data_IF_036274575976
#
_entry.id   IF_036274575976
#
_cell.length_a   1.000
_cell.length_b   1.000
_cell.length_c   1.000
_cell.angle_alpha   90.00
_cell.angle_beta   90.00
_cell.angle_gamma   90.00
#
_symmetry.space_group_name_H-M   'P 1'
#
loop_
_entity.id
_entity.type
_entity.pdbx_description
1 polymer ?
#
# COMPACT_ATOMS: atom_id res chain seq x y z
N UNK A 1 50.00 8.07 14.47
CA UNK A 1 50.94 8.18 14.54
C UNK A 1 51.31 7.01 15.39
N UNK A 2 52.46 5.69 15.47
CA UNK A 2 52.61 4.28 16.13
C UNK A 2 53.51 4.92 17.26
N UNK A 3 53.51 4.57 17.92
CA UNK A 3 54.26 4.39 19.39
C UNK A 3 54.49 2.74 19.65
N UNK A 4 55.11 1.98 19.00
CA UNK A 4 55.79 0.59 19.67
C UNK A 4 56.91 0.74 20.59
N UNK A 5 56.68 0.17 22.04
CA UNK A 5 57.69 0.12 22.40
C UNK A 5 58.25 -1.29 22.90
N UNK A 6 59.43 -1.18 22.43
CA UNK A 6 60.11 -2.18 22.69
C UNK A 6 60.18 -2.57 24.02
N UNK A 7 60.07 -4.04 24.98
CA UNK A 7 60.59 -4.31 26.48
C UNK A 7 61.51 -5.44 26.01
N UNK A 8 62.71 -4.57 26.32
CA UNK A 8 64.42 -5.51 27.12
C UNK A 8 63.86 -6.08 28.17
N UNK A 9 64.20 -7.71 28.16
CA UNK A 9 64.18 -8.45 29.75
C UNK A 9 65.67 -8.28 29.73
N UNK A 10 65.27 -7.11 31.00
CA UNK A 10 66.46 -7.85 32.25
C UNK A 10 66.02 -8.49 33.52
N UNK A 11 66.76 -9.66 33.49
CA UNK A 11 66.84 -10.90 34.68
C UNK A 11 67.07 -9.80 35.75
N UNK A 12 65.74 -9.73 36.88
CA UNK A 12 66.80 -9.38 38.74
C UNK A 12 65.16 -10.34 39.47
N UNK A 13 65.99 -11.21 40.31
CA UNK A 13 65.48 -12.00 41.51
C UNK A 13 64.81 -10.97 42.30
N UNK A 14 63.82 -11.03 43.30
CA UNK A 14 63.81 -11.07 44.81
C UNK A 14 62.42 -10.16 45.02
N UNK A 15 62.02 -10.23 46.00
CA UNK A 15 60.78 -9.76 47.01
C UNK A 15 59.59 -9.48 45.68
N UNK A 16 58.54 -9.88 46.82
CA UNK A 16 57.05 -10.19 46.12
C UNK A 16 56.57 -8.96 46.08
N UNK A 17 56.17 -8.42 44.80
CA UNK A 17 55.31 -7.79 44.63
C UNK A 17 53.77 -8.45 44.04
N UNK A 18 52.89 -7.98 44.47
CA UNK A 18 51.42 -8.18 44.53
C UNK A 18 51.47 -7.86 42.98
N UNK A 19 51.66 -8.67 41.86
CA UNK A 19 51.34 -8.19 40.57
C UNK A 19 49.73 -8.30 40.63
N UNK A 20 49.17 -6.93 40.64
CA UNK A 20 47.60 -6.63 40.10
C UNK A 20 47.70 -7.12 38.72
N UNK A 21 47.25 -8.63 38.75
CA UNK A 21 47.30 -9.53 37.17
C UNK A 21 46.26 -8.45 36.33
N UNK A 22 46.43 -7.30 35.63
CA UNK A 22 45.64 -6.74 34.70
C UNK A 22 45.36 -7.87 33.61
N UNK A 23 44.15 -8.76 34.18
CA UNK A 23 43.67 -9.25 33.06
C UNK A 23 43.50 -8.17 31.89
N UNK A 24 44.23 -8.73 30.71
CA UNK A 24 43.85 -8.25 29.29
C UNK A 24 42.78 -8.95 29.10
N UNK A 25 41.64 -8.61 29.06
CA UNK A 25 40.83 -8.79 28.19
C UNK A 25 40.97 -9.58 27.11
N UNK A 26 41.16 -10.53 26.77
CA UNK A 26 41.40 -11.62 25.40
C UNK A 26 40.63 -10.80 24.63
N UNK A 27 41.07 -9.98 23.26
CA UNK A 27 40.27 -9.15 22.43
C UNK A 27 39.37 -10.07 21.68
N UNK A 28 38.16 -10.22 21.68
CA UNK A 28 37.30 -10.94 20.82
C UNK A 28 37.84 -11.80 19.86
N UNK A 29 38.11 -12.92 19.20
CA UNK A 29 39.06 -13.73 18.19
C UNK A 29 37.85 -14.23 17.69
N UNK A 30 37.67 -14.06 16.41
CA UNK A 30 36.52 -14.66 14.96
C UNK A 30 37.76 -16.28 15.01
N UNK A 31 37.39 -17.61 14.95
CA UNK A 31 38.27 -18.59 14.60
C UNK A 31 36.88 -19.13 13.53
N UNK A 32 38.13 -19.51 12.78
CA UNK A 32 37.41 -20.47 10.89
C UNK A 32 37.56 -21.99 11.64
N UNK A 33 36.52 -22.63 11.15
CA UNK A 33 36.43 -24.01 12.15
C UNK A 33 35.72 -24.47 10.76
N UNK A 34 36.85 -25.17 9.75
CA UNK A 34 35.90 -25.46 8.46
C UNK A 34 35.45 -24.99 7.86
N UNK A 35 34.19 -25.17 7.22
CA UNK A 35 32.79 -24.09 6.56
C UNK A 35 32.85 -22.70 7.62
N UNK A 36 32.31 -22.88 8.64
CA UNK A 36 31.57 -22.45 9.76
C UNK A 36 32.56 -21.42 10.25
N UNK A 37 32.36 -20.07 10.98
CA UNK A 37 32.69 -19.23 12.47
C UNK A 37 32.39 -19.74 13.55
N UNK A 38 33.19 -19.40 14.19
CA UNK A 38 33.09 -19.54 15.62
C UNK A 38 33.42 -18.08 16.44
N UNK A 39 33.13 -17.46 17.61
CA UNK A 39 33.97 -16.25 18.30
C UNK A 39 34.25 -16.68 19.83
N UNK A 40 35.81 -16.44 20.35
CA UNK A 40 36.26 -16.52 21.07
C UNK A 40 36.36 -15.19 22.00
N UNK A 41 35.91 -15.18 23.03
CA UNK A 41 35.87 -14.06 23.72
C UNK A 41 36.50 -14.79 25.50
N UNK A 42 37.47 -14.34 26.18
CA UNK A 42 38.08 -14.73 27.11
C UNK A 42 38.73 -16.05 26.93
N UNK A 43 39.05 -16.48 25.97
CA UNK A 43 39.21 -18.01 25.96
C UNK A 43 38.50 -19.12 26.03
N UNK A 44 36.75 -18.45 25.66
CA UNK A 44 35.93 -19.80 25.72
C UNK A 44 35.10 -19.60 24.53
N UNK A 45 34.56 -19.82 23.84
CA UNK A 45 33.74 -20.08 22.73
C UNK A 45 32.46 -19.33 23.46
N UNK A 46 31.82 -18.46 22.46
CA UNK A 46 30.50 -17.80 22.58
C UNK A 46 29.30 -18.98 21.71
N UNK A 47 28.58 -18.90 22.71
CA UNK A 47 27.45 -20.17 22.76
C UNK A 47 25.99 -19.92 23.11
N UNK A 48 24.75 -20.39 22.52
CA UNK A 48 23.41 -20.04 22.66
C UNK A 48 23.28 -18.37 22.97
N UNK A 49 23.84 -17.58 22.19
CA UNK A 49 24.04 -16.12 22.57
C UNK A 49 24.17 -15.23 21.48
N UNK A 50 23.69 -14.00 21.62
CA UNK A 50 23.89 -12.45 20.55
C UNK A 50 25.31 -11.88 21.65
N UNK A 51 26.19 -11.78 20.58
CA UNK A 51 27.45 -10.85 20.43
C UNK A 51 27.33 -10.09 19.63
N UNK A 52 27.80 -8.73 19.92
CA UNK A 52 28.15 -7.69 19.84
C UNK A 52 29.69 -7.48 19.37
N UNK A 53 29.95 -7.53 18.04
CA UNK A 53 31.55 -7.47 17.89
C UNK A 53 31.82 -6.67 16.53
N UNK A 54 32.50 -5.18 16.31
CA UNK A 54 33.21 -4.54 15.78
C UNK A 54 31.95 -3.70 15.02
N UNK A 55 30.56 -3.79 16.28
CA UNK A 55 29.29 -2.49 15.63
C UNK A 55 28.38 -3.72 15.39
N UNK A 56 28.53 -4.64 14.92
CA UNK A 56 27.50 -5.61 14.21
C UNK A 56 27.42 -6.59 15.36
N UNK A 57 26.26 -7.21 15.06
CA UNK A 57 25.43 -8.00 16.22
C UNK A 57 25.17 -9.30 15.63
N UNK A 58 25.51 -10.34 16.35
CA UNK A 58 25.56 -12.02 15.55
C UNK A 58 25.38 -13.25 16.84
N UNK A 59 24.72 -14.15 16.07
CA UNK A 59 24.08 -15.21 17.53
C UNK A 59 24.75 -16.39 16.67
N UNK A 60 25.39 -16.94 18.10
CA UNK A 60 25.96 -18.34 17.47
C UNK A 60 25.13 -19.94 18.50
N UNK A 61 24.89 -20.67 17.60
CA UNK A 61 24.20 -21.67 18.29
C UNK A 61 24.66 -22.61 19.72
N UNK A 62 24.36 -23.19 20.49
CA UNK A 62 24.93 -23.99 21.51
C UNK A 62 26.33 -24.96 20.97
N UNK A 63 26.34 -25.01 19.81
CA UNK A 63 28.03 -25.66 19.90
C UNK A 63 28.83 -24.42 19.47
N UNK A 64 28.36 -23.44 18.81
CA UNK A 64 29.05 -21.99 18.95
C UNK A 64 29.62 -21.52 17.97
N UNK A 65 28.94 -22.40 16.70
CA UNK A 65 28.51 -21.68 15.32
C UNK A 65 27.98 -20.33 15.14
N UNK A 66 28.38 -19.46 14.85
CA UNK A 66 27.62 -18.04 14.04
C UNK A 66 26.74 -19.00 12.91
N UNK A 67 25.51 -18.29 13.27
CA UNK A 67 24.25 -18.62 12.38
C UNK A 67 24.15 -17.59 11.51
N UNK A 68 23.37 -17.90 10.32
CA UNK A 68 23.12 -16.76 9.13
C UNK A 68 21.59 -16.86 8.80
N UNK A 69 21.07 -16.07 7.53
CA UNK A 69 19.72 -16.55 7.50
C UNK A 69 18.81 -15.97 8.58
N UNK A 70 17.67 -16.72 7.96
CA UNK A 70 16.40 -16.33 8.99
C UNK A 70 17.35 -17.12 10.94
N UNK A 71 16.73 -16.41 11.91
CA UNK A 71 16.94 -16.94 13.12
C UNK A 71 15.87 -16.49 14.29
N UNK A 72 15.18 -17.67 14.55
CA UNK A 72 13.74 -17.42 15.65
C UNK A 72 14.46 -17.31 16.88
N UNK A 73 14.60 -16.77 17.54
CA UNK A 73 15.02 -16.63 19.53
C UNK A 73 13.84 -15.84 20.24
N UNK A 74 13.60 -16.77 20.97
CA UNK A 74 12.66 -16.90 21.50
C UNK A 74 10.69 -17.04 20.37
N UNK A 75 10.31 -15.75 20.27
CA UNK A 75 9.09 -15.45 19.60
C UNK A 75 9.50 -14.89 18.74
N UNK A 76 10.14 -14.03 18.86
CA UNK A 76 11.03 -13.00 17.55
C UNK A 76 11.67 -13.43 16.87
N UNK A 77 11.57 -13.19 15.20
CA UNK A 77 12.51 -13.51 14.04
C UNK A 77 13.47 -12.19 14.13
N UNK A 78 14.48 -13.09 13.46
CA UNK A 78 15.72 -11.78 12.96
C UNK A 78 16.46 -12.62 11.89
N UNK A 79 16.79 -11.84 11.00
CA UNK A 79 17.42 -12.09 9.65
C UNK A 79 19.35 -11.61 10.00
N UNK A 80 20.15 -12.89 9.77
CA UNK A 80 21.55 -12.68 9.81
C UNK A 80 22.22 -12.52 8.13
N UNK A 81 22.83 -11.71 7.91
CA UNK A 81 23.55 -11.93 6.87
C UNK A 81 24.32 -12.97 6.33
N UNK A 82 24.94 -13.55 5.38
CA UNK A 82 25.85 -14.19 5.14
C UNK A 82 27.19 -14.15 5.52
N UNK A 83 27.44 -12.84 6.67
CA UNK A 83 28.31 -12.90 6.76
C UNK A 83 28.25 -12.99 8.57
N UNK A 84 27.00 -13.45 8.76
CA UNK A 84 26.76 -13.06 10.29
C UNK A 84 25.79 -12.63 11.14
N UNK A 85 26.36 -11.16 10.10
CA UNK A 85 25.96 -10.06 10.71
C UNK A 85 24.24 -9.60 10.55
N UNK A 86 23.73 -9.00 11.62
CA UNK A 86 22.38 -8.64 12.28
C UNK A 86 21.78 -7.52 11.12
N UNK A 87 20.77 -8.27 10.11
CA UNK A 87 20.30 -6.78 9.41
C UNK A 87 19.07 -5.72 10.06
N UNK A 88 19.14 -4.70 9.89
CA UNK A 88 17.92 -3.86 10.42
C UNK A 88 17.63 -3.21 9.19
N UNK A 89 16.46 -2.44 9.14
CA UNK A 89 15.55 -1.57 8.42
C UNK A 89 15.36 -2.54 7.31
N UNK A 90 15.17 -1.68 6.07
CA UNK A 90 14.22 -2.63 4.90
C UNK A 90 15.47 -3.90 4.41
N UNK A 91 15.28 -4.90 3.72
CA UNK A 91 15.90 -5.87 3.05
C UNK A 91 14.86 -6.40 2.24
N UNK A 92 16.14 -6.82 1.08
CA UNK A 92 15.27 -8.00 -0.10
C UNK A 92 15.44 -9.45 -0.13
N UNK A 93 14.98 -10.31 0.07
CA UNK A 93 15.16 -11.58 -0.29
C UNK A 93 14.33 -12.13 -1.24
N UNK A 94 15.10 -12.87 -2.64
CA UNK A 94 14.98 -12.77 -3.48
C UNK A 94 13.63 -11.89 -3.92
N UNK A 95 12.23 -12.19 -4.50
CA UNK A 95 11.18 -11.10 -4.95
C UNK A 95 10.21 -10.48 -3.34
N UNK A 96 10.98 -10.68 -2.16
CA UNK A 96 10.23 -10.44 -1.22
C UNK A 96 11.08 -9.36 -0.61
N UNK A 97 10.00 -8.35 -0.05
CA UNK A 97 10.89 -7.28 1.25
C UNK A 97 10.40 -7.57 2.31
N UNK A 98 11.26 -7.54 3.06
CA UNK A 98 10.87 -7.91 4.64
C UNK A 98 11.44 -6.28 5.21
N UNK A 99 11.17 -5.64 6.43
CA UNK A 99 11.56 -4.75 7.14
C UNK A 99 11.72 -5.21 8.76
N UNK A 100 13.41 -4.63 9.29
CA UNK A 100 13.68 -5.30 10.82
C UNK A 100 13.73 -4.28 11.56
N UNK A 101 13.05 -3.84 12.55
CA UNK A 101 13.78 -3.03 13.76
C UNK A 101 15.18 -2.80 13.56
N UNK A 102 15.49 -1.73 14.75
CA UNK A 102 16.80 -1.37 14.71
C UNK A 102 17.13 -2.69 16.04
N UNK A 103 16.56 -3.32 17.02
CA UNK A 103 16.86 -4.31 17.51
C UNK A 103 17.02 -5.16 16.84
N UNK A 104 17.02 -5.47 15.53
CA UNK A 104 16.68 -6.94 14.40
C UNK A 104 15.42 -7.38 14.32
N UNK A 105 15.01 -7.35 15.14
CA UNK A 105 13.42 -8.04 15.28
C UNK A 105 12.89 -7.83 14.24
N UNK A 106 12.09 -8.45 13.50
CA UNK A 106 11.16 -8.67 12.27
C UNK A 106 9.84 -7.84 12.57
N UNK A 107 9.48 -6.95 11.52
CA UNK A 107 8.55 -6.37 11.72
C UNK A 107 7.07 -6.92 10.79
N UNK A 108 6.05 -6.84 12.02
CA UNK A 108 4.73 -7.74 11.36
C UNK A 108 3.62 -6.39 11.34
N UNK A 109 2.37 -6.52 10.49
CA UNK A 109 1.34 -5.45 10.96
C UNK A 109 1.66 -4.44 10.25
N UNK A 110 1.54 -3.35 10.50
CA UNK A 110 1.33 -1.78 10.05
C UNK A 110 2.45 -1.14 10.27
N UNK A 111 3.41 -0.78 9.28
CA UNK A 111 4.72 -0.21 9.71
C UNK A 111 4.25 1.40 9.22
N UNK A 112 4.95 2.47 9.58
CA UNK A 112 4.95 3.67 9.28
C UNK A 112 6.54 4.02 8.87
N UNK A 113 6.87 4.46 8.07
CA UNK A 113 7.93 5.33 7.56
C UNK A 113 7.91 6.58 7.39
N UNK A 114 8.31 7.37 8.00
CA UNK A 114 7.83 8.85 7.09
C UNK A 114 6.71 8.90 7.18
N UNK A 115 5.99 9.77 5.72
CA UNK A 115 4.60 9.38 6.08
C UNK A 115 3.64 8.79 5.09
N UNK A 116 4.37 7.28 4.88
CA UNK A 116 4.13 6.57 3.72
C UNK A 116 3.76 5.07 4.84
N UNK A 117 2.63 4.95 5.06
CA UNK A 117 2.00 3.21 4.98
C UNK A 117 2.18 1.77 5.24
N UNK A 118 3.12 1.18 5.50
CA UNK A 118 3.54 -0.12 4.54
C UNK A 118 2.53 -1.34 5.69
N UNK A 119 2.13 -2.65 5.15
CA UNK A 119 1.80 -3.74 5.92
C UNK A 119 2.93 -4.28 5.77
N UNK A 120 3.06 -5.54 6.70
CA UNK A 120 4.02 -6.20 6.81
C UNK A 120 3.09 -7.85 7.06
N UNK A 121 2.62 -8.66 6.53
CA UNK A 121 2.07 -10.44 6.44
C UNK A 121 2.92 -10.53 7.87
N UNK A 122 1.92 -11.39 8.16
CA UNK A 122 2.82 -12.30 9.37
C UNK A 122 3.78 -13.27 9.37
N UNK A 123 4.11 -13.52 8.03
CA UNK A 123 5.14 -14.02 7.37
C UNK A 123 6.28 -13.15 7.53
N UNK A 124 6.16 -11.91 7.80
CA UNK A 124 7.33 -10.66 7.44
C UNK A 124 6.82 -10.18 6.26
N UNK A 125 6.83 -10.76 5.44
CA UNK A 125 6.56 -10.71 3.56
C UNK A 125 5.78 -8.89 3.57
N UNK A 126 5.96 -7.92 3.10
CA UNK A 126 5.62 -6.87 2.84
C UNK A 126 4.71 -7.10 1.78
N UNK A 127 3.79 -6.58 1.95
CA UNK A 127 2.38 -6.18 1.02
C UNK A 127 2.42 -5.52 0.39
N UNK A 128 2.22 -6.47 -1.25
CA UNK A 128 2.00 -5.53 -2.63
C UNK A 128 1.06 -5.53 -3.14
N UNK A 129 -0.15 -5.09 -3.90
CA UNK A 129 -1.45 -5.08 -4.81
C UNK A 129 -2.71 -4.87 -3.63
N UNK A 130 -3.58 -5.81 -4.16
CA UNK A 130 -4.60 -6.18 -3.12
C UNK A 130 -4.24 -6.99 -1.53
N UNK A 131 -4.14 -6.68 -0.38
CA UNK A 131 -4.50 -7.44 0.54
C UNK A 131 -5.13 -6.97 1.89
N UNK A 132 -5.45 -8.20 2.51
CA UNK A 132 -6.21 -7.88 4.12
C UNK A 132 -5.44 -7.22 5.04
N UNK A 133 -5.11 -6.26 5.60
CA UNK A 133 -4.71 -5.59 6.90
C UNK A 133 -5.88 -5.63 7.72
N UNK A 134 -5.74 -6.42 9.47
CA UNK A 134 -6.00 -6.75 9.86
C UNK A 134 -7.76 -6.54 9.73
N UNK A 135 -8.55 -7.48 8.82
CA UNK A 135 -9.78 -7.93 8.12
C UNK A 135 -10.54 -7.37 7.64
N UNK A 136 -9.81 -6.14 6.83
CA UNK A 136 -10.21 -5.21 5.84
C UNK A 136 -9.62 -4.88 4.57
N UNK A 137 -10.15 -5.21 3.73
CA UNK A 137 -9.28 -5.37 2.23
C UNK A 137 -8.23 -3.31 2.59
N UNK A 138 -7.43 -3.40 2.09
CA UNK A 138 -6.62 -2.22 1.48
C UNK A 138 -5.91 -2.48 0.13
N UNK A 139 -5.24 -1.53 -0.55
CA UNK A 139 -4.24 -1.72 -1.80
C UNK A 139 -2.58 -0.95 -1.06
N UNK A 140 -2.00 -1.70 -1.72
CA UNK A 140 -0.58 -1.54 -1.66
C UNK A 140 -0.21 -1.13 -2.88
N UNK A 141 0.98 -0.25 -3.32
CA UNK A 141 1.87 -0.46 -4.48
C UNK A 141 2.89 -1.07 -4.85
N UNK A 142 3.61 -1.04 -5.85
CA UNK A 142 4.93 -1.94 -5.93
C UNK A 142 6.10 -1.93 -4.95
N UNK A 143 5.81 -0.23 -4.64
CA UNK A 143 7.07 -0.35 -3.57
C UNK A 143 6.40 -0.53 -2.05
N UNK A 144 5.29 -0.98 -1.80
CA UNK A 144 4.73 -1.56 -0.65
C UNK A 144 4.01 -0.24 -0.25
N UNK A 145 3.78 0.71 -0.72
CA UNK A 145 3.32 2.10 -0.12
C UNK A 145 2.16 2.10 0.04
N UNK A 146 1.33 1.73 0.96
CA UNK A 146 -0.31 2.09 0.75
C UNK A 146 -0.88 3.13 0.15
N UNK A 147 -1.88 2.81 -0.41
CA UNK A 147 -2.63 4.06 -1.04
C UNK A 147 -3.78 3.92 -0.31
N UNK A 148 -4.19 5.83 -0.21
CA UNK A 148 -5.35 6.36 0.15
C UNK A 148 -6.02 7.23 -0.54
N UNK A 149 -7.62 7.35 0.00
CA UNK A 149 -8.31 8.20 -1.23
C UNK A 149 -8.24 8.46 -2.14
N UNK A 150 -8.18 6.86 -3.20
CA UNK A 150 -8.03 6.64 -4.77
C UNK A 150 -9.13 5.52 -4.74
N UNK A 151 -9.35 5.36 -6.26
CA UNK A 151 -9.74 4.83 -7.21
C UNK A 151 -8.88 3.39 -7.49
N UNK A 152 -9.13 1.69 -7.34
CA UNK A 152 -8.01 0.64 -7.44
C UNK A 152 -8.55 -0.05 -8.65
N UNK A 153 -8.19 -0.37 -9.03
CA UNK A 153 -8.52 -1.52 -10.56
C UNK A 153 -8.18 -3.02 -9.57
N UNK A 154 -9.17 -3.92 -10.04
CA UNK A 154 -8.98 -4.95 -9.22
C UNK A 154 -9.75 -6.34 -10.73
N UNK A 155 -9.17 -7.33 -10.36
CA UNK A 155 -9.02 -8.43 -11.72
C UNK A 155 -10.54 -8.89 -11.66
N UNK A 156 -11.83 -8.44 -11.38
CA UNK A 156 -13.15 -8.68 -11.73
C UNK A 156 -13.72 -7.45 -12.74
N UNK A 157 -12.75 -6.61 -13.08
CA UNK A 157 -12.78 -5.78 -14.12
C UNK A 157 -13.61 -4.37 -13.30
N UNK A 158 -13.88 -4.55 -12.00
CA UNK A 158 -14.28 -3.14 -11.25
C UNK A 158 -13.21 -2.84 -10.65
N UNK A 159 -13.54 -1.45 -10.12
CA UNK A 159 -12.45 -0.26 -9.50
C UNK A 159 -12.83 0.11 -8.80
N UNK A 160 -12.53 -0.05 -7.01
CA UNK A 160 -13.13 0.00 -6.32
C UNK A 160 -12.83 1.51 -5.40
N UNK A 161 -12.96 1.90 -4.24
CA UNK A 161 -12.44 3.04 -3.71
C UNK A 161 -11.45 2.76 -2.89
N UNK A 162 -10.74 2.94 -2.45
CA UNK A 162 -9.82 3.17 -1.45
C UNK A 162 -9.98 4.68 -0.33
N UNK A 163 -10.49 4.29 0.98
CA UNK A 163 -10.79 5.62 1.74
C UNK A 163 -9.62 6.33 1.94
N UNK A 164 -9.70 7.29 2.39
CA UNK A 164 -9.00 8.16 3.38
C UNK A 164 -7.70 7.35 4.60
N UNK A 165 -9.23 6.42 4.89
CA UNK A 165 -8.12 5.50 6.32
C UNK A 165 -7.32 4.51 5.60
N UNK A 166 -7.26 4.26 4.17
CA UNK A 166 -6.42 3.10 3.44
C UNK A 166 -7.25 1.50 3.27
N UNK A 167 -8.77 1.90 3.85
CA UNK A 167 -9.00 0.58 3.44
C UNK A 167 -10.37 0.53 2.35
N UNK A 168 -10.34 -0.45 1.98
CA UNK A 168 -11.98 -0.38 1.17
C UNK A 168 -12.99 0.27 1.12
N UNK A 169 -13.33 1.12 0.61
CA UNK A 169 -14.60 2.25 1.41
C UNK A 169 -15.87 1.25 1.15
N UNK A 170 -16.79 1.20 2.25
CA UNK A 170 -17.95 0.77 2.12
C UNK A 170 -19.22 1.77 2.47
N UNK A 171 -20.07 1.58 1.42
CA UNK A 171 -21.42 2.73 1.32
C UNK A 171 -22.05 2.62 2.70
N UNK A 172 -21.76 2.03 3.79
CA UNK A 172 -22.73 2.22 5.33
C UNK A 172 -21.99 3.07 5.79
N UNK A 173 -20.38 3.09 5.90
CA UNK A 173 -19.20 3.99 6.77
C UNK A 173 -18.16 4.58 6.53
N UNK A 174 -18.41 4.82 5.00
CA UNK A 174 -17.43 5.92 4.28
C UNK A 174 -17.64 7.40 4.13
N UNK A 175 -19.26 7.21 4.41
CA UNK A 175 -19.29 9.15 4.24
C UNK A 175 -19.61 9.06 2.91
N UNK A 176 -19.81 8.19 1.52
CA UNK A 176 -19.77 8.50 0.16
C UNK A 176 -21.21 8.14 -0.27
N UNK A 177 -21.67 8.71 -0.85
CA UNK A 177 -23.19 9.05 -1.42
C UNK A 177 -23.15 8.22 -2.98
N UNK A 178 -23.98 6.78 -2.84
CA UNK A 178 -23.62 6.00 -4.31
C UNK A 178 -24.69 7.34 -5.15
N UNK A 179 -24.06 7.30 -6.24
CA UNK A 179 -24.40 7.92 -7.92
C UNK A 179 -23.52 9.73 -7.73
N UNK A 180 -23.20 9.92 -6.36
CA UNK A 180 -22.52 10.95 -6.59
C UNK A 180 -21.37 10.84 -7.48
N UNK A 181 -20.61 12.46 -8.05
CA UNK A 181 -19.45 12.59 -8.27
C UNK A 181 -18.86 13.12 -7.12
N UNK A 182 -17.55 12.38 -7.03
CA UNK A 182 -16.31 12.23 -6.03
C UNK A 182 -14.94 12.94 -6.46
N UNK A 183 -14.52 14.03 -6.46
CA UNK A 183 -13.04 14.39 -6.39
C UNK A 183 -12.20 13.58 -5.30
N UNK A 184 -11.16 12.61 -5.43
CA UNK A 184 -10.56 11.77 -4.78
C UNK A 184 -9.24 12.57 -4.68
N UNK A 185 -8.25 12.08 -3.98
CA UNK A 185 -6.97 12.25 -3.52
C UNK A 185 -5.95 12.49 -4.75
N UNK A 186 -6.03 11.85 -5.72
CA UNK A 186 -5.41 11.93 -7.24
C UNK A 186 -5.62 13.06 -7.83
N UNK A 187 -6.93 13.68 -7.18
CA UNK A 187 -7.22 15.22 -7.95
C UNK A 187 -8.45 14.59 -9.33
N UNK A 188 -8.93 13.51 -9.19
CA UNK A 188 -9.43 12.87 -10.36
C UNK A 188 -11.16 12.95 -9.59
N UNK A 189 -12.03 13.10 -10.97
CA UNK A 189 -13.22 13.06 -10.51
C UNK A 189 -14.21 12.12 -10.88
N UNK A 190 -14.52 11.34 -10.13
CA UNK A 190 -15.50 9.72 -10.28
C UNK A 190 -16.61 9.41 -9.97
N UNK A 191 -17.42 8.93 -11.10
CA UNK A 191 -18.65 8.71 -10.52
C UNK A 191 -18.66 7.16 -9.67
N UNK A 192 -19.45 7.54 -8.47
CA UNK A 192 -19.48 6.29 -7.54
C UNK A 192 -20.99 5.58 -8.08
N UNK A 193 -20.50 4.44 -8.13
CA UNK A 193 -21.97 3.30 -7.94
C UNK A 193 -21.34 2.23 -6.71
N UNK A 194 -21.96 1.06 -6.15
CA UNK A 194 -22.25 0.19 -4.97
C UNK A 194 -22.08 -1.13 -6.17
N UNK A 195 -20.99 -2.11 -5.54
CA UNK A 195 -21.64 -3.65 -5.80
C UNK A 195 -21.91 -4.36 -4.26
N UNK A 196 -22.72 -4.81 -3.85
CA UNK A 196 -22.68 -4.82 -2.67
C UNK A 196 -22.76 -3.77 -1.67
N UNK A 197 -21.99 -3.90 -0.94
CA UNK A 197 -21.43 -2.79 0.08
C UNK A 197 -20.18 -1.94 -0.17
N UNK A 198 -19.56 -2.67 -1.21
CA UNK A 198 -18.39 -2.12 -1.63
C UNK A 198 -18.52 -0.87 -2.68
N UNK A 199 -18.19 0.31 -2.12
CA UNK A 199 -17.84 1.46 -3.12
C UNK A 199 -17.05 0.97 -3.85
N UNK A 200 -17.47 1.20 -5.47
CA UNK A 200 -16.99 1.25 -7.15
C UNK A 200 -17.09 2.53 -7.68
N UNK A 201 -16.19 2.42 -8.77
CA UNK A 201 -16.15 3.63 -9.84
C UNK A 201 -17.49 3.09 -11.02
N UNK A 202 -18.16 3.99 -11.95
CA UNK A 202 -18.33 3.78 -12.77
C UNK A 202 -17.48 3.54 -14.07
N UNK A 203 -18.08 3.20 -14.85
CA UNK A 203 -16.91 3.88 -16.14
C UNK A 203 -17.59 3.47 -17.69
N UNK A 204 -17.22 4.14 -18.32
CA UNK A 204 -18.08 4.27 -20.18
C UNK A 204 -18.75 4.92 -19.95
N UNK A 205 -19.49 5.47 -18.79
CA UNK A 205 -21.23 5.94 -18.81
C UNK A 205 -21.23 7.58 -18.96
N UNK A 206 -22.31 7.76 -19.50
CA UNK A 206 -22.76 9.16 -19.06
C UNK A 206 -23.65 9.41 -17.68
N UNK A 207 -23.04 10.75 -17.11
CA UNK A 207 -23.96 10.87 -16.01
C UNK A 207 -24.90 12.33 -16.02
N UNK A 208 -25.70 12.63 -16.02
CA UNK A 208 -26.85 13.43 -15.81
C UNK A 208 -27.10 14.08 -15.04
N UNK A 209 -26.78 15.19 -13.84
CA UNK A 209 -26.88 15.29 -12.59
C UNK A 209 -28.42 16.18 -13.21
N UNK A 210 -29.52 15.52 -11.77
CA UNK A 210 -30.66 15.93 -11.82
C UNK A 210 -30.78 17.46 -11.68
N UNK A 211 -31.72 18.28 -12.29
CA UNK A 211 -32.11 19.25 -11.84
C UNK A 211 -33.26 19.78 -11.55
N UNK A 212 -33.89 19.98 -10.68
CA UNK A 212 -35.70 19.95 -10.85
C UNK A 212 -35.79 21.47 -10.79
N UNK A 213 -36.97 21.72 -11.46
CA UNK A 213 -37.45 22.93 -11.36
C UNK A 213 -38.74 22.81 -11.15
N UNK A 214 -39.46 23.72 -9.58
CA UNK A 214 -40.64 23.87 -9.16
C UNK A 214 -41.54 24.76 -10.37
N UNK A 215 -42.61 24.61 -10.05
CA UNK A 215 -43.89 25.13 -11.10
C UNK A 215 -44.90 25.52 -9.91
N UNK A 216 -45.15 25.12 -9.06
CA UNK A 216 -45.52 25.69 -7.51
C UNK A 216 -45.02 24.72 -6.08
N UNK A 217 -45.46 25.09 -5.22
CA UNK A 217 -45.55 24.93 -4.05
C UNK A 217 -46.17 23.22 -3.92
N UNK A 218 -47.20 22.59 -4.76
CA UNK A 218 -47.99 21.44 -4.55
C UNK A 218 -46.98 20.53 -4.74
N UNK A 219 -47.31 19.35 -3.91
CA UNK A 219 -46.30 17.98 -4.02
C UNK A 219 -46.87 17.71 -5.57
N UNK A 220 -46.06 17.35 -5.83
CA UNK A 220 -45.37 16.88 -7.78
C UNK A 220 -45.14 17.55 -8.85
N UNK A 221 -45.63 19.19 -8.73
CA UNK A 221 -45.31 20.04 -9.50
C UNK A 221 -44.05 20.21 -9.78
N UNK A 222 -43.21 19.85 -9.87
CA UNK A 222 -41.46 19.87 -10.35
C UNK A 222 -41.48 19.27 -11.44
N UNK A 223 -40.15 19.43 -12.09
CA UNK A 223 -40.06 18.49 -13.49
C UNK A 223 -38.36 18.13 -13.36
N UNK A 224 -37.39 17.44 -13.48
CA UNK A 224 -36.09 17.25 -13.91
C UNK A 224 -35.59 17.59 -15.40
N UNK A 225 -34.64 17.79 -15.40
CA UNK A 225 -33.94 18.46 -16.32
C UNK A 225 -34.19 17.54 -17.72
N UNK A 226 -33.88 16.19 -17.09
CA UNK A 226 -33.62 15.06 -17.81
C UNK A 226 -34.68 15.01 -18.53
N UNK A 227 -35.91 14.89 -17.72
CA UNK A 227 -37.41 14.77 -19.00
C UNK A 227 -37.83 15.97 -20.18
N UNK A 228 -37.19 17.22 -19.77
CA UNK A 228 -37.14 18.16 -20.90
C UNK A 228 -36.19 17.72 -21.86
N UNK A 229 -35.27 16.97 -21.72
CA UNK A 229 -34.53 16.73 -22.66
C UNK A 229 -35.23 15.22 -23.54
N UNK A 230 -36.11 14.72 -23.38
CA UNK A 230 -36.44 14.10 -24.18
C UNK A 230 -37.58 14.55 -24.90
N UNK A 231 -37.93 15.99 -24.94
CA UNK A 231 -39.12 15.86 -25.44
C UNK A 231 -38.59 17.15 -26.80
N UNK A 232 -39.06 17.39 -28.14
CA UNK A 232 -38.65 17.99 -28.68
C UNK A 232 -39.29 19.42 -28.20
N UNK A 233 -39.87 19.90 -27.37
CA UNK A 233 -40.47 20.60 -26.72
C UNK A 233 -41.52 21.22 -27.99
N UNK A 234 -41.74 20.53 -28.95
CA UNK A 234 -43.22 20.87 -29.59
C UNK A 234 -44.07 20.64 -29.10
N UNK A 235 -45.45 21.27 -29.54
CA UNK A 235 -47.08 21.62 -28.82
C UNK A 235 -47.68 20.28 -29.25
N UNK A 236 -48.88 19.85 -28.93
CA UNK A 236 -49.44 18.53 -29.37
C UNK A 236 -49.73 19.07 -30.46
N UNK A 237 -49.54 18.04 -31.16
CA UNK A 237 -50.07 17.75 -32.69
C UNK A 237 -48.87 17.99 -33.49
N UNK A 238 -48.36 18.17 -33.35
CA UNK A 238 -46.36 18.64 -34.15
C UNK A 238 -46.14 17.55 -34.60
N UNK A 239 -45.09 17.60 -36.01
CA UNK A 239 -44.19 16.14 -36.20
C UNK A 239 -42.90 16.81 -35.70
N UNK A 240 -42.44 15.24 -34.70
CA UNK A 240 -41.53 15.37 -34.12
C UNK A 240 -40.45 15.57 -34.46
N UNK A 241 -39.19 15.95 -34.47
CA UNK A 241 -37.99 16.11 -35.03
C UNK A 241 -37.06 15.55 -34.32
N UNK A 242 -36.61 14.17 -35.12
CA UNK A 242 -35.89 13.20 -33.71
C UNK A 242 -34.53 13.86 -33.43
N UNK A 243 -33.97 15.12 -34.53
CA UNK A 243 -32.65 15.18 -34.27
C UNK A 243 -32.75 16.66 -33.34
N UNK A 244 -33.87 16.73 -33.21
CA UNK A 244 -34.35 18.27 -31.98
C UNK A 244 -33.94 17.19 -30.84
N UNK A 245 -34.38 16.03 -30.34
CA UNK A 245 -33.88 15.38 -29.05
C UNK A 245 -32.55 15.25 -29.05
N UNK A 246 -32.01 14.97 -29.81
CA UNK A 246 -30.25 14.78 -29.84
C UNK A 246 -29.72 16.09 -29.23
N UNK A 247 -30.45 16.99 -30.21
CA UNK A 247 -29.68 18.25 -29.60
C UNK A 247 -30.24 19.04 -28.45
N UNK A 248 -31.18 18.43 -27.86
CA UNK A 248 -31.75 18.88 -27.02
C UNK A 248 -30.63 18.04 -25.57
N UNK A 249 -30.02 17.09 -25.64
CA UNK A 249 -29.59 15.73 -24.89
C UNK A 249 -28.17 16.74 -25.05
N UNK A 250 -27.85 16.56 -26.19
CA UNK A 250 -26.53 17.66 -26.22
C UNK A 250 -26.47 19.21 -25.35
N UNK A 251 -27.20 19.63 -25.55
CA UNK A 251 -27.03 20.90 -24.69
C UNK A 251 -27.44 20.74 -23.51
N UNK A 252 -27.82 19.88 -22.77
CA UNK A 252 -28.03 19.84 -21.08
C UNK A 252 -27.03 20.19 -20.29
N UNK A 253 -27.69 21.08 -19.32
CA UNK A 253 -26.59 21.48 -18.45
C UNK A 253 -26.07 20.38 -17.24
N UNK A 254 -25.49 20.16 -16.73
CA UNK A 254 -25.26 19.20 -15.35
C UNK A 254 -24.52 17.66 -16.62
N UNK A 255 -23.99 17.60 -17.72
CA UNK A 255 -23.54 16.40 -18.20
C UNK A 255 -22.24 15.94 -18.30
N UNK A 256 -21.73 14.97 -17.59
CA UNK A 256 -20.59 14.13 -17.12
C UNK A 256 -20.54 13.25 -17.89
N UNK A 257 -19.07 12.74 -18.75
CA UNK A 257 -18.76 11.40 -19.03
C UNK A 257 -17.68 11.00 -18.46
N UNK A 258 -17.71 9.91 -18.09
CA UNK A 258 -17.12 8.88 -17.38
C UNK A 258 -16.33 7.83 -18.00
N UNK A 259 -15.01 7.80 -18.71
CA UNK A 259 -14.08 6.97 -19.49
C UNK A 259 -13.77 5.73 -19.11
N UNK A 260 -13.19 4.58 -19.47
CA UNK A 260 -12.89 3.16 -19.47
C UNK A 260 -12.02 3.56 -17.90
N UNK A 261 -11.20 4.10 -17.87
CA UNK A 261 -10.74 4.19 -16.10
C UNK A 261 -11.05 5.13 -15.61
N UNK A 262 -13.14 5.04 -16.01
CA UNK A 262 -13.62 5.60 -14.98
C UNK A 262 -13.41 7.29 -14.22
N UNK A 263 -12.39 7.81 -15.00
CA UNK A 263 -12.02 9.19 -14.42
C UNK A 263 -13.28 10.09 -15.55
N UNK A 264 -13.53 10.95 -14.95
CA UNK A 264 -14.17 12.57 -15.90
C UNK A 264 -13.47 12.54 -16.86
N UNK A 265 -14.13 12.92 -18.32
CA UNK A 265 -13.42 12.81 -19.59
C UNK A 265 -13.66 14.87 -19.98
N UNK A 266 -13.02 15.45 -20.26
CA UNK A 266 -13.07 16.16 -20.76
C UNK A 266 -11.99 16.98 -22.09
N UNK A 267 -12.77 17.15 -22.96
CA UNK A 267 -13.92 17.62 -23.30
C UNK A 267 -14.86 16.42 -23.44
N UNK A 268 -16.20 16.59 -23.34
CA UNK A 268 -16.83 16.10 -23.29
C UNK A 268 -16.87 14.96 -24.85
N UNK A 269 -17.31 13.98 -25.11
CA UNK A 269 -17.12 13.22 -26.08
C UNK A 269 -18.30 13.48 -26.93
N UNK A 270 -18.46 13.20 -28.15
CA UNK A 270 -19.82 13.51 -28.63
C UNK A 270 -20.90 12.56 -28.38
N UNK A 271 -21.86 12.42 -28.32
CA UNK A 271 -23.02 11.43 -27.78
C UNK A 271 -23.45 10.96 -29.41
N UNK A 272 -22.81 9.74 -30.00
CA UNK A 272 -23.23 8.91 -30.61
C UNK A 272 -23.99 7.82 -30.12
N UNK A 273 -25.30 8.65 -30.46
CA UNK A 273 -26.10 7.42 -30.04
C UNK A 273 -26.93 6.82 -31.43
N UNK A 274 -25.80 6.14 -31.40
CA UNK A 274 -26.62 4.96 -32.84
C UNK A 274 -27.60 4.10 -31.63
N UNK A 275 -28.74 4.36 -31.66
CA UNK A 275 -29.88 3.75 -31.60
C UNK A 275 -30.16 3.30 -33.29
N UNK A 276 -29.72 1.93 -33.29
CA UNK A 276 -30.37 1.15 -34.88
C UNK A 276 -32.20 1.80 -34.33
N UNK A 277 -33.01 2.68 -34.81
CA UNK A 277 -34.06 2.73 -35.11
C UNK A 277 -34.61 1.48 -36.14
N UNK A 278 -35.09 0.26 -34.90
CA UNK A 278 -35.66 -0.95 -35.64
C UNK A 278 -37.49 -0.27 -36.44
N UNK A 279 -37.29 -0.51 -37.20
CA UNK A 279 -38.86 -0.28 -38.01
C UNK A 279 -39.59 -0.97 -37.36
N UNK A 280 -41.00 -0.48 -36.34
CA UNK A 280 -42.02 -1.48 -35.89
C UNK A 280 -43.17 -1.21 -36.46
N UNK A 281 -43.16 -2.30 -37.44
CA UNK A 281 -44.91 -1.94 -38.08
C UNK A 281 -45.33 -0.76 -39.23
N UNK A 282 -45.50 -0.17 -39.89
CA UNK A 282 -45.36 1.01 -40.67
C UNK A 282 -44.96 2.27 -40.73
N UNK A 283 -45.25 2.56 -39.39
CA UNK A 283 -45.21 3.72 -38.45
C UNK A 283 -43.74 4.29 -37.53
N UNK A 284 -42.85 5.58 -38.40
CA UNK A 284 -41.67 5.54 -37.88
C UNK A 284 -41.46 5.67 -36.28
#
# INVERSE_FOLDING_TARGET
MKKSKLLTLGLLAGAALLLSINQAQAADTWVKNGADWNLSQDGSLAKDKWVQNAGSWYHFDGTGKMQTGWLKDGNTWYSLADSGAMRTGWYKEGNTWYSLADSGAMRTGWYKEGSTWYYLKGSGAMATGWATANGQWSYFEKSGAMVADRAVPASDGESYVIGKDGYLANRKDSGYNIHDIVKLGDGQEYLLNAKGDDVIIEKNTWYIKPEFKKFSDKYGDEVANTTLALVDNKEEGQEIDPKAVIRNFQNLPGRYYFGADGRRVLPLPEMTTRSEIKKVGNDL
#
